data_IF_332068169036
#
_entry.id   IF_332068169036
#
_cell.length_a   1.000
_cell.length_b   1.000
_cell.length_c   1.000
_cell.angle_alpha   90.00
_cell.angle_beta   90.00
_cell.angle_gamma   90.00
#
_symmetry.space_group_name_H-M   'P 1'
#
loop_
_entity.id
_entity.type
_entity.pdbx_description
1 polymer ?
#
# COMPACT_ATOMS: atom_id res chain seq x y z
N UNK A 1 -24.11 -25.61 15.97
CA UNK A 1 -24.56 -24.02 15.05
C UNK A 1 -23.11 -23.15 14.49
N UNK A 2 -22.44 -22.63 13.64
CA UNK A 2 -21.36 -22.17 13.43
C UNK A 2 -21.58 -20.53 13.37
N UNK A 3 -20.69 -19.78 14.52
CA UNK A 3 -20.85 -18.71 14.59
C UNK A 3 -20.56 -18.03 13.18
N UNK A 4 -21.25 -16.61 13.08
CA UNK A 4 -20.67 -15.70 11.59
C UNK A 4 -19.46 -15.28 11.16
N UNK A 5 -18.48 -15.49 12.50
CA UNK A 5 -17.09 -15.06 12.59
C UNK A 5 -16.34 -16.18 12.27
N UNK A 6 -17.11 -17.53 12.13
CA UNK A 6 -16.56 -18.70 12.04
C UNK A 6 -16.37 -18.85 10.16
N UNK A 7 -17.63 -18.94 10.20
CA UNK A 7 -17.99 -18.38 8.54
C UNK A 7 -16.73 -17.91 7.61
N UNK A 8 -17.26 -16.54 8.08
CA UNK A 8 -15.68 -15.84 7.64
C UNK A 8 -14.59 -16.15 7.51
N UNK A 9 -13.65 -16.86 8.56
CA UNK A 9 -12.65 -17.29 8.32
C UNK A 9 -12.57 -18.59 7.78
N UNK A 10 -13.83 -19.55 7.71
CA UNK A 10 -13.64 -20.84 6.48
C UNK A 10 -13.79 -20.23 5.34
N UNK A 11 -14.53 -18.92 4.85
CA UNK A 11 -14.56 -18.72 3.32
C UNK A 11 -13.33 -17.86 3.25
N UNK A 12 -12.29 -16.98 4.00
CA UNK A 12 -11.05 -16.46 4.26
C UNK A 12 -9.68 -17.98 3.68
N UNK A 13 -9.59 -19.02 4.73
CA UNK A 13 -9.08 -19.63 4.08
C UNK A 13 -9.57 -20.60 2.75
N UNK A 14 -10.69 -20.86 2.81
CA UNK A 14 -11.13 -21.65 1.28
C UNK A 14 -10.63 -20.75 0.21
N UNK A 15 -11.07 -19.38 0.60
CA UNK A 15 -10.88 -19.12 -0.84
C UNK A 15 -9.04 -18.49 -1.09
N UNK A 16 -8.17 -18.20 -0.20
CA UNK A 16 -6.66 -18.17 0.32
C UNK A 16 -5.94 -19.61 -0.02
N UNK A 17 -6.44 -20.14 0.17
CA UNK A 17 -6.24 -21.98 -0.29
C UNK A 17 -6.26 -22.27 -1.21
N UNK A 18 -7.94 -21.78 -2.11
CA UNK A 18 -7.98 -22.17 -3.35
C UNK A 18 -7.07 -20.96 -4.51
N UNK A 19 -6.71 -20.21 -4.17
CA UNK A 19 -5.78 -19.42 -4.87
C UNK A 19 -4.08 -19.56 -4.99
N UNK A 20 -4.17 -20.20 -3.82
CA UNK A 20 -2.45 -21.33 -3.77
C UNK A 20 -2.48 -22.54 -4.57
N UNK A 21 -3.91 -23.47 -4.61
CA UNK A 21 -4.00 -24.01 -5.79
C UNK A 21 -4.17 -24.09 -6.94
N UNK A 22 -4.61 -22.34 -7.06
CA UNK A 22 -4.67 -22.70 -9.06
C UNK A 22 -3.39 -22.02 -9.19
N UNK A 23 -2.44 -21.22 -8.41
CA UNK A 23 -1.19 -20.71 -8.40
C UNK A 23 -0.26 -22.02 -8.84
N UNK A 24 -0.22 -23.00 -7.83
CA UNK A 24 0.34 -23.84 -8.45
C UNK A 24 -0.09 -25.31 -9.45
N UNK A 25 -1.28 -25.03 -9.76
CA UNK A 25 -2.26 -25.98 -10.85
C UNK A 25 -1.33 -24.91 -12.18
N UNK A 26 -1.68 -23.54 -12.01
CA UNK A 26 -1.37 -22.62 -13.62
C UNK A 26 0.00 -22.18 -13.40
N UNK A 27 0.63 -22.36 -12.31
CA UNK A 27 1.90 -21.71 -12.45
C UNK A 27 1.96 -20.21 -12.73
N UNK A 28 1.02 -19.35 -11.90
CA UNK A 28 0.43 -18.15 -12.33
C UNK A 28 1.92 -16.97 -11.92
N UNK A 29 3.19 -17.63 -11.99
CA UNK A 29 4.20 -16.42 -12.07
C UNK A 29 4.80 -16.45 -13.01
N UNK A 30 4.36 -17.10 -14.09
CA UNK A 30 4.65 -17.61 -15.59
C UNK A 30 3.87 -15.50 -16.02
N UNK A 31 2.84 -15.51 -15.28
CA UNK A 31 1.77 -14.11 -16.06
C UNK A 31 2.26 -13.53 -14.94
N UNK A 32 3.28 -13.32 -14.16
CA UNK A 32 3.81 -12.25 -13.30
C UNK A 32 3.07 -11.72 -11.95
N UNK A 33 2.29 -12.87 -11.80
CA UNK A 33 1.07 -13.13 -10.48
C UNK A 33 1.52 -14.31 -9.72
N UNK A 34 1.97 -13.71 -8.48
CA UNK A 34 2.42 -14.82 -6.90
C UNK A 34 1.91 -14.49 -5.84
N UNK A 35 1.58 -15.64 -5.59
CA UNK A 35 0.22 -16.24 -4.58
C UNK A 35 1.53 -16.51 -3.47
N UNK A 36 1.35 -15.76 -2.93
CA UNK A 36 1.66 -16.27 -1.11
C UNK A 36 0.21 -16.34 -0.07
N UNK A 37 0.49 -16.94 1.11
CA UNK A 37 -0.61 -16.78 2.25
C UNK A 37 -0.82 -15.34 2.57
N UNK A 38 -2.23 -14.98 1.82
CA UNK A 38 -2.59 -14.19 2.47
C UNK A 38 -2.11 -12.50 2.20
N UNK A 39 -0.88 -12.86 0.66
CA UNK A 39 -0.52 -12.08 -0.15
C UNK A 39 -0.59 -12.17 -1.52
N UNK A 40 -0.92 -11.21 -2.46
CA UNK A 40 -0.78 -11.64 -3.88
C UNK A 40 -0.47 -10.34 -4.48
N UNK A 41 0.74 -10.64 -5.26
CA UNK A 41 1.00 -9.53 -5.88
C UNK A 41 1.07 -10.12 -7.82
N UNK A 42 0.62 -8.91 -8.15
CA UNK A 42 0.58 -8.65 -9.55
C UNK A 42 1.50 -7.65 -9.87
N UNK A 43 2.70 -8.27 -10.67
CA UNK A 43 3.66 -7.67 -11.65
C UNK A 43 3.61 -6.84 -12.76
N UNK A 44 3.88 -6.00 -13.16
CA UNK A 44 3.41 -5.30 -14.76
C UNK A 44 4.90 -4.65 -15.09
N UNK A 45 5.33 -4.89 -16.37
CA UNK A 45 5.58 -4.37 -17.01
C UNK A 45 5.53 -2.55 -18.07
N UNK A 46 4.17 -2.86 -18.18
CA UNK A 46 3.55 -1.76 -19.03
C UNK A 46 3.50 -0.32 -18.36
N UNK A 47 3.27 -0.17 -17.05
CA UNK A 47 3.53 0.72 -16.33
C UNK A 47 4.79 1.16 -16.37
N UNK A 48 5.76 0.73 -16.08
CA UNK A 48 7.10 1.08 -16.37
C UNK A 48 7.41 2.23 -17.76
N UNK A 49 6.96 2.01 -18.72
CA UNK A 49 7.47 2.87 -19.86
C UNK A 49 6.14 3.92 -20.02
N UNK A 50 5.01 3.91 -19.51
CA UNK A 50 4.08 5.27 -18.97
C UNK A 50 5.10 6.12 -18.24
N UNK A 51 5.63 5.77 -16.96
CA UNK A 51 6.25 6.02 -15.85
C UNK A 51 7.66 6.92 -16.53
N UNK A 52 8.14 6.16 -17.33
CA UNK A 52 9.14 6.65 -17.54
C UNK A 52 9.21 7.71 -18.85
N UNK A 53 7.92 7.17 -19.35
CA UNK A 53 7.96 8.90 -20.89
C UNK A 53 7.56 9.78 -19.60
N UNK A 54 6.84 10.11 -18.69
CA UNK A 54 6.07 10.81 -18.01
C UNK A 54 7.35 11.87 -17.25
N UNK A 55 8.38 11.09 -16.27
CA UNK A 55 9.37 11.24 -16.13
C UNK A 55 10.48 12.04 -16.98
N UNK A 56 10.41 11.52 -18.24
CA UNK A 56 11.78 11.59 -19.52
C UNK A 56 11.12 13.30 -19.61
N UNK A 57 9.64 13.66 -19.80
CA UNK A 57 9.00 15.08 -20.79
C UNK A 57 9.30 16.12 -19.87
N UNK A 58 9.58 16.29 -18.54
CA UNK A 58 10.17 17.25 -17.74
C UNK A 58 10.87 16.74 -16.42
N UNK A 59 12.19 16.04 -16.53
CA UNK A 59 13.16 15.85 -15.58
C UNK A 59 12.91 16.80 -14.77
N UNK A 60 13.67 17.83 -14.96
CA UNK A 60 13.61 19.32 -14.15
C UNK A 60 12.85 19.50 -12.83
N UNK A 61 11.41 18.92 -13.69
CA UNK A 61 10.16 19.68 -12.55
C UNK A 61 10.12 18.25 -11.49
N UNK A 62 10.32 16.97 -12.21
CA UNK A 62 10.35 15.92 -11.01
C UNK A 62 11.33 16.06 -9.96
N UNK A 63 12.63 16.37 -10.37
CA UNK A 63 13.85 16.45 -9.44
C UNK A 63 13.50 17.66 -8.58
N UNK A 64 12.93 18.58 -8.85
CA UNK A 64 12.68 19.80 -7.41
C UNK A 64 11.69 19.04 -6.90
N UNK A 65 10.53 18.79 -7.71
CA UNK A 65 9.46 18.39 -6.76
C UNK A 65 9.74 17.11 -5.63
N UNK A 66 10.88 16.40 -5.96
CA UNK A 66 11.48 15.41 -5.41
C UNK A 66 12.38 16.21 -4.02
N UNK A 67 13.42 16.76 -4.81
CA UNK A 67 13.45 17.76 -3.56
C UNK A 67 13.13 18.24 -2.83
N UNK A 68 12.37 19.01 -3.13
CA UNK A 68 11.14 20.08 -2.21
C UNK A 68 10.49 18.69 -1.40
N UNK A 69 10.29 17.71 -1.80
CA UNK A 69 9.47 16.61 -1.14
C UNK A 69 10.10 16.07 0.44
N UNK A 70 11.34 15.84 0.22
CA UNK A 70 12.49 15.76 1.12
C UNK A 70 12.18 16.04 2.32
N UNK A 71 12.68 17.06 2.89
CA UNK A 71 12.20 18.37 3.99
C UNK A 71 10.68 18.28 4.37
N UNK A 72 9.58 18.22 3.54
CA UNK A 72 8.25 18.38 3.86
C UNK A 72 7.80 16.27 4.18
N UNK A 73 8.45 15.73 3.57
CA UNK A 73 8.14 14.36 4.32
C UNK A 73 9.23 13.92 5.46
N UNK A 74 10.25 14.00 5.96
CA UNK A 74 11.27 14.14 7.05
C UNK A 74 10.09 15.21 8.10
N UNK A 75 9.34 16.21 7.64
CA UNK A 75 8.73 17.06 8.59
C UNK A 75 7.39 16.69 8.84
N UNK A 76 6.96 15.59 8.04
CA UNK A 76 5.68 15.51 8.06
C UNK A 76 5.71 14.08 9.20
N UNK A 77 7.18 13.02 9.29
CA UNK A 77 6.86 12.31 9.53
C UNK A 77 7.44 12.19 10.79
N UNK A 78 8.19 13.90 11.47
CA UNK A 78 8.18 13.98 12.97
C UNK A 78 7.34 14.63 13.69
N UNK A 79 6.05 15.35 12.76
CA UNK A 79 4.80 15.89 13.41
C UNK A 79 4.18 14.33 13.36
N UNK A 80 3.87 13.25 12.54
CA UNK A 80 3.41 12.42 12.70
C UNK A 80 3.67 11.61 14.27
N UNK A 81 5.02 11.70 14.12
CA UNK A 81 5.52 10.63 15.66
C UNK A 81 5.33 11.91 16.65
N UNK A 82 4.99 13.05 16.51
CA UNK A 82 4.97 14.39 17.90
C UNK A 82 3.76 14.19 17.89
N UNK A 83 2.70 13.67 17.74
CA UNK A 83 1.16 13.81 17.41
C UNK A 83 0.96 12.57 18.20
N UNK A 84 1.48 10.95 17.41
CA UNK A 84 1.63 9.57 18.24
C UNK A 84 2.37 9.91 19.46
N UNK A 85 3.31 10.51 19.70
CA UNK A 85 3.65 10.97 20.98
C UNK A 85 2.90 11.66 22.94
N UNK A 86 2.27 12.97 21.84
CA UNK A 86 1.44 13.05 22.72
C UNK A 86 -0.13 12.13 22.67
N UNK A 87 -0.35 12.05 22.16
CA UNK A 87 -1.55 11.15 22.34
C UNK A 87 -0.91 10.08 23.29
N UNK A 88 0.05 9.62 23.23
CA UNK A 88 0.48 8.21 24.23
C UNK A 88 0.81 8.79 25.71
N UNK A 89 1.23 10.22 25.92
CA UNK A 89 1.47 10.87 27.13
C UNK A 89 0.03 11.19 27.92
N UNK A 90 -1.03 11.50 27.06
CA UNK A 90 -2.52 11.67 27.42
C UNK A 90 -3.17 10.87 27.63
N UNK A 91 -2.54 9.49 27.11
CA UNK A 91 -3.50 8.50 27.55
C UNK A 91 -2.82 8.04 29.13
N UNK A 92 -2.06 8.17 29.26
CA UNK A 92 -1.24 7.74 31.05
C UNK A 92 -1.78 8.97 31.90
N UNK A 93 -1.90 10.45 31.12
CA UNK A 93 -1.92 11.28 32.32
C UNK A 93 -2.79 12.25 32.04
N UNK A 94 -3.49 12.17 31.02
CA UNK A 94 -5.26 12.73 30.74
C UNK A 94 -5.81 11.99 29.79
N UNK A 95 -6.39 10.42 30.05
CA UNK A 95 -6.88 9.96 29.41
C UNK A 95 -8.02 10.65 28.52
N UNK A 96 -8.75 10.75 29.54
CA UNK A 96 -9.80 11.90 28.71
C UNK A 96 -9.93 13.13 27.41
N UNK A 97 -8.20 13.11 27.05
CA UNK A 97 -8.12 14.00 25.75
C UNK A 97 -7.34 12.83 24.98
N UNK A 98 -7.07 11.83 25.31
CA UNK A 98 -6.02 10.32 24.56
C UNK A 98 -7.82 10.38 22.89
N UNK A 99 -7.09 9.75 21.86
CA UNK A 99 -7.75 9.13 20.87
C UNK A 99 -7.16 8.02 21.24
N UNK A 100 -7.92 6.90 20.97
CA UNK A 100 -8.11 5.68 21.39
C UNK A 100 -7.54 5.20 19.76
N UNK A 101 -6.63 4.95 19.55
CA UNK A 101 -5.90 3.89 18.49
C UNK A 101 -6.36 2.22 18.11
N UNK A 102 -7.52 2.76 17.32
CA UNK A 102 -7.94 1.40 16.87
C UNK A 102 -7.70 1.03 15.73
N UNK A 103 -7.35 -0.82 15.89
CA UNK A 103 -7.28 -1.44 14.23
C UNK A 103 -8.18 -0.86 13.74
N UNK A 104 -7.95 -1.05 12.24
CA UNK A 104 -9.42 -0.82 11.03
C UNK A 104 -9.75 -2.24 10.49
N UNK A 105 -10.93 -2.33 11.74
CA UNK A 105 -11.36 -3.62 11.14
C UNK A 105 -12.91 -3.90 10.77
N UNK A 106 -13.03 -4.07 9.73
CA UNK A 106 -14.83 -3.62 9.06
C UNK A 106 -15.91 -4.49 10.17
N UNK A 107 -16.78 -3.54 10.32
CA UNK A 107 -17.95 -4.45 10.94
C UNK A 107 -17.77 -4.55 13.18
N UNK A 108 -16.64 -4.25 13.30
CA UNK A 108 -16.15 -4.39 14.94
C UNK A 108 -15.78 -3.19 14.97
N UNK A 109 -14.37 -2.20 14.26
CA UNK A 109 -14.45 -0.67 14.90
C UNK A 109 -14.44 0.03 13.94
N UNK A 110 -14.82 -0.40 12.31
CA UNK A 110 -15.27 0.71 11.86
C UNK A 110 -17.01 0.26 11.13
N UNK A 111 -17.68 1.00 10.62
CA UNK A 111 -18.48 0.69 9.86
C UNK A 111 -18.23 0.33 8.00
N UNK A 112 -18.95 -0.97 7.55
CA UNK A 112 -19.09 -0.95 6.24
C UNK A 112 -18.77 0.03 5.19
N UNK A 113 -19.16 1.25 5.60
CA UNK A 113 -19.44 2.25 4.93
C UNK A 113 -17.94 2.92 4.76
N UNK A 114 -17.64 3.37 6.04
CA UNK A 114 -16.44 3.83 6.82
C UNK A 114 -15.30 3.27 6.47
N UNK A 115 -15.57 2.09 6.52
CA UNK A 115 -14.54 1.28 5.81
C UNK A 115 -13.83 1.20 4.12
N UNK A 116 -14.65 1.23 3.34
CA UNK A 116 -14.83 1.12 2.22
C UNK A 116 -14.45 3.20 1.55
N UNK A 117 -14.89 3.81 2.10
CA UNK A 117 -14.26 5.45 2.08
C UNK A 117 -12.47 5.28 2.29
N UNK A 118 -12.54 4.42 3.64
CA UNK A 118 -10.77 4.72 3.79
C UNK A 118 -10.59 3.98 3.05
N UNK A 119 -10.87 3.18 2.30
CA UNK A 119 -10.17 2.11 1.31
C UNK A 119 -9.77 2.70 0.18
N UNK A 120 -10.39 3.47 -0.40
CA UNK A 120 -10.34 4.26 -1.67
C UNK A 120 -9.36 5.50 -1.56
N UNK A 121 -9.29 6.43 0.12
CA UNK A 121 -8.52 6.92 0.26
C UNK A 121 -6.90 5.99 0.00
N UNK A 122 -6.90 5.21 0.82
CA UNK A 122 -5.84 4.12 1.29
C UNK A 122 -5.02 4.00 -0.39
N UNK A 123 -5.82 3.51 -1.71
CA UNK A 123 -6.16 3.35 -2.68
C UNK A 123 -5.43 4.42 -3.81
N UNK A 124 -6.06 5.24 -3.23
CA UNK A 124 -5.47 6.99 -3.77
C UNK A 124 -4.22 7.26 -3.45
N UNK A 125 -3.98 7.30 -1.98
CA UNK A 125 -2.30 7.81 -1.76
C UNK A 125 -1.74 6.71 -1.89
N UNK A 126 -1.62 5.78 -2.03
CA UNK A 126 -0.59 4.31 -2.19
C UNK A 126 -0.20 4.67 -4.01
N UNK A 127 -1.30 4.86 -4.90
CA UNK A 127 -0.93 4.82 -6.36
C UNK A 127 -0.16 6.28 -6.32
N UNK A 128 -0.54 7.40 -5.96
CA UNK A 128 -0.06 8.62 -6.41
C UNK A 128 1.87 8.21 -5.50
N UNK A 129 1.53 7.67 -4.39
CA UNK A 129 2.76 7.58 -3.61
C UNK A 129 4.04 6.79 -4.54
N UNK A 130 3.57 5.40 -5.03
CA UNK A 130 4.42 4.53 -5.81
C UNK A 130 4.55 5.35 -7.07
N UNK A 131 3.76 5.79 -7.73
CA UNK A 131 4.32 6.90 -8.92
C UNK A 131 4.82 7.90 -8.77
N UNK A 132 4.94 8.40 -7.95
CA UNK A 132 6.18 9.62 -7.36
C UNK A 132 7.12 9.25 -7.45
N UNK A 133 7.33 7.73 -6.56
CA UNK A 133 8.70 7.35 -6.50
C UNK A 133 9.11 7.03 -7.72
N UNK A 134 8.06 5.85 -8.24
CA UNK A 134 8.62 5.87 -10.12
C UNK A 134 9.40 7.06 -11.07
N UNK A 135 8.38 7.98 -10.75
CA UNK A 135 9.02 9.57 -11.35
C UNK A 135 9.84 9.82 -11.14
N UNK A 136 10.75 9.93 -9.73
CA UNK A 136 11.84 10.02 -9.13
C UNK A 136 12.69 9.94 -9.60
N UNK A 137 12.29 7.99 -9.32
CA UNK A 137 13.74 7.46 -9.93
C UNK A 137 14.26 7.82 -11.32
N UNK A 138 13.05 7.34 -12.35
CA UNK A 138 13.50 7.87 -13.50
C UNK A 138 13.83 9.15 -13.91
N UNK A 139 13.24 10.34 -13.46
CA UNK A 139 14.16 11.39 -13.85
C UNK A 139 15.45 11.47 -12.89
N UNK A 140 16.02 11.10 -11.82
CA UNK A 140 17.45 10.51 -11.97
C UNK A 140 17.93 9.91 -13.19
N UNK A 141 17.32 9.59 -13.76
CA UNK A 141 17.49 8.18 -14.63
C UNK A 141 18.09 6.44 -14.67
N UNK A 142 17.11 6.51 -13.08
CA UNK A 142 18.15 5.19 -12.61
C UNK A 142 16.27 4.09 -12.68
N UNK A 143 16.73 3.32 -13.75
CA UNK A 143 15.83 2.22 -14.29
C UNK A 143 14.36 1.84 -13.37
N UNK A 144 13.37 1.36 -14.03
CA UNK A 144 12.33 0.44 -13.22
C UNK A 144 12.26 -0.86 -13.49
N UNK A 145 12.83 -1.95 -12.67
CA UNK A 145 12.41 -3.48 -12.98
C UNK A 145 11.27 -3.94 -13.86
N UNK A 146 10.26 -3.39 -12.36
CA UNK A 146 8.60 -3.74 -12.65
C UNK A 146 7.66 -2.74 -11.54
N UNK A 147 6.76 -3.10 -12.19
CA UNK A 147 5.40 -1.95 -11.07
C UNK A 147 4.08 -3.01 -11.07
N UNK A 148 3.73 -2.41 -10.43
CA UNK A 148 2.63 -3.45 -9.92
C UNK A 148 1.73 -3.25 -8.83
N UNK A 149 0.45 -4.01 -8.57
CA UNK A 149 -0.20 -3.84 -7.59
C UNK A 149 -0.22 -5.24 -6.56
N UNK A 150 -0.07 -4.86 -5.35
CA UNK A 150 -0.36 -6.01 -4.32
C UNK A 150 -1.73 -6.45 -3.61
N UNK A 151 -1.90 -7.22 -3.17
CA UNK A 151 -3.27 -7.16 -2.20
C UNK A 151 -2.53 -7.45 -0.79
N UNK A 152 -2.62 -6.91 0.07
CA UNK A 152 -2.47 -8.11 1.72
C UNK A 152 -3.97 -8.20 1.75
N UNK A 153 -4.92 -9.28 2.04
CA UNK A 153 -5.65 -9.80 3.04
C UNK A 153 -6.61 -9.51 1.62
N UNK A 154 -7.07 -7.90 2.04
CA UNK A 154 -8.44 -6.96 1.36
C UNK A 154 -7.70 -5.61 1.02
N UNK A 155 -6.19 -5.46 1.66
CA UNK A 155 -6.21 -4.17 1.36
C UNK A 155 -5.15 -3.90 -0.16
N UNK A 156 -5.60 -3.45 -0.87
CA UNK A 156 -4.44 -2.96 -1.89
C UNK A 156 -3.51 -2.34 -1.63
N UNK A 157 -2.75 -2.89 -2.81
CA UNK A 157 -1.19 -1.70 -2.16
C UNK A 157 -0.58 -1.34 -3.98
N UNK A 158 0.41 -0.51 -4.03
CA UNK A 158 1.09 -0.06 -5.52
C UNK A 158 2.51 -0.66 -5.11
N UNK A 159 3.43 -0.97 -5.94
CA UNK A 159 4.57 -1.03 -5.85
C UNK A 159 5.21 -0.66 -6.54
N UNK A 160 6.68 0.62 -7.07
CA UNK A 160 7.40 0.38 -8.09
C UNK A 160 9.06 -0.27 -8.17
N UNK A 161 9.22 -1.35 -8.43
CA UNK A 161 10.53 -1.51 -7.60
C UNK A 161 11.61 -1.30 -9.37
N UNK A 162 12.70 -0.72 -8.51
CA UNK A 162 13.51 0.47 -8.67
C UNK A 162 14.70 -0.96 -9.24
N UNK A 163 15.98 -0.54 -10.16
CA UNK A 163 17.25 -1.54 -10.77
C UNK A 163 17.92 -0.61 -10.04
N UNK A 164 18.50 -1.94 -8.60
CA UNK A 164 19.88 -1.09 -7.65
C UNK A 164 21.27 -1.98 -8.08
N UNK A 165 20.98 -2.69 -9.88
CA UNK A 165 22.30 -3.07 -10.46
C UNK A 165 22.97 -1.91 -11.20
#
# INVERSE_FOLDING_TARGET
MIAEWQLVLVMLLVFWGGLMIVDRLFNLEKYGVSVLPFLLICRTTKLNNILSKAALKAPHAWRILGDASIPLGYSALGYGVYLLSLNLLNAFFRPQQSSPIVPLIPGITVTWFSFFYALVGIVVTLAFHEIAHGLAARAENIPIKSSGVLFLLFLPGGFVEIDEE
#
